data_IF_309322145763
#
_entry.id   IF_309322145763
#
_cell.length_a   1.000
_cell.length_b   1.000
_cell.length_c   1.000
_cell.angle_alpha   90.00
_cell.angle_beta   90.00
_cell.angle_gamma   90.00
#
_symmetry.space_group_name_H-M   'P 1'
#
loop_
_entity.id
_entity.type
_entity.pdbx_description
1 polymer ?
#
# COMPACT_ATOMS: atom_id res chain seq x y z
N UNK A 1 24.97 -6.28 -14.05
CA UNK A 1 24.12 -6.46 -12.96
C UNK A 1 25.28 -6.83 -11.70
N UNK A 2 25.11 -5.29 -11.25
CA UNK A 2 25.65 -5.66 -9.52
C UNK A 2 24.98 -6.22 -8.62
N UNK A 3 24.94 -7.10 -7.64
CA UNK A 3 24.22 -7.77 -6.88
C UNK A 3 24.52 -6.82 -5.98
N UNK A 4 23.28 -5.88 -5.55
CA UNK A 4 23.32 -5.07 -4.45
C UNK A 4 23.52 -5.47 -3.07
N UNK A 5 24.62 -5.19 -2.53
CA UNK A 5 25.72 -5.90 -1.06
C UNK A 5 24.57 -5.42 0.10
N UNK A 6 23.77 -6.69 0.60
CA UNK A 6 23.43 -6.29 2.00
C UNK A 6 24.01 -5.66 3.02
N UNK A 7 23.24 -4.27 3.49
CA UNK A 7 23.68 -2.97 4.45
C UNK A 7 24.13 -1.46 3.47
N UNK A 8 23.94 -1.56 2.30
CA UNK A 8 23.95 -0.15 1.71
C UNK A 8 22.42 0.59 2.25
N UNK A 9 22.79 1.80 3.09
CA UNK A 9 21.47 2.38 3.11
C UNK A 9 20.23 2.96 1.87
N UNK A 10 19.26 2.80 2.70
CA UNK A 10 18.23 2.99 1.37
C UNK A 10 17.96 4.37 1.24
N UNK A 11 18.48 5.11 -0.28
CA UNK A 11 18.23 6.06 -1.00
C UNK A 11 16.99 6.34 -1.94
N UNK A 12 16.66 7.41 -1.84
CA UNK A 12 16.33 8.19 -3.32
C UNK A 12 16.90 8.02 -4.48
N UNK A 13 16.18 7.62 -5.46
CA UNK A 13 16.94 7.81 -6.75
C UNK A 13 17.38 9.00 -7.44
N UNK A 14 18.83 9.73 -7.59
CA UNK A 14 18.79 11.15 -7.54
C UNK A 14 18.89 11.77 -8.63
N UNK A 15 18.14 10.51 -9.79
CA UNK A 15 17.96 10.87 -11.09
C UNK A 15 16.54 11.70 -11.04
N UNK A 16 15.33 11.64 -10.13
CA UNK A 16 13.63 12.03 -9.67
C UNK A 16 14.03 13.66 -10.29
N UNK A 17 13.32 14.12 -11.30
CA UNK A 17 13.12 15.60 -11.84
C UNK A 17 12.06 16.10 -10.57
N UNK A 18 12.33 16.36 -9.47
CA UNK A 18 11.31 16.96 -8.14
C UNK A 18 10.58 18.28 -8.67
N UNK A 19 11.29 19.39 -9.87
CA UNK A 19 10.32 20.08 -9.90
C UNK A 19 9.06 20.02 -11.47
N UNK A 20 9.76 18.79 -11.84
CA UNK A 20 8.28 18.16 -12.81
C UNK A 20 7.20 17.55 -12.16
N UNK A 21 7.94 16.37 -11.05
CA UNK A 21 6.73 16.03 -10.12
C UNK A 21 6.08 17.27 -9.21
N UNK A 22 6.65 18.07 -8.54
CA UNK A 22 5.79 19.00 -8.02
C UNK A 22 4.69 19.73 -9.13
N UNK A 23 5.42 20.15 -10.19
CA UNK A 23 4.24 20.47 -11.27
C UNK A 23 2.89 19.67 -11.41
N UNK A 24 3.47 18.21 -11.66
CA UNK A 24 2.44 17.40 -11.88
C UNK A 24 1.59 16.78 -10.85
N UNK A 25 1.75 17.38 -9.31
CA UNK A 25 1.09 16.92 -8.33
C UNK A 25 0.52 18.20 -8.03
N UNK A 26 0.77 19.35 -8.18
CA UNK A 26 0.05 20.42 -8.57
C UNK A 26 -1.10 20.65 -8.83
N UNK A 27 -1.22 19.84 -10.25
CA UNK A 27 -2.19 19.74 -11.26
C UNK A 27 -3.53 19.04 -11.12
N UNK A 28 -3.05 17.73 -10.48
CA UNK A 28 -3.81 16.66 -10.19
C UNK A 28 -4.19 15.92 -8.75
N UNK A 29 -3.42 16.68 -7.85
CA UNK A 29 -3.21 16.05 -6.50
C UNK A 29 -2.95 14.71 -6.30
N UNK A 30 -1.95 14.19 -7.30
CA UNK A 30 -1.92 12.89 -7.83
C UNK A 30 -0.92 12.55 -8.16
N UNK A 31 -0.03 11.80 -7.85
CA UNK A 31 1.06 11.26 -9.39
C UNK A 31 1.45 10.11 -8.95
N UNK A 32 2.64 9.07 -9.75
CA UNK A 32 3.09 7.96 -9.67
C UNK A 32 4.65 8.24 -10.05
N UNK A 33 5.35 7.81 -9.52
CA UNK A 33 7.24 7.94 -9.28
C UNK A 33 7.96 6.35 -9.30
N UNK A 34 7.70 6.26 -11.10
CA UNK A 34 8.92 4.97 -11.27
C UNK A 34 10.09 5.19 -10.83
N UNK A 35 10.71 3.73 -10.10
CA UNK A 35 12.09 4.02 -9.83
C UNK A 35 12.19 4.78 -8.67
N UNK A 36 11.84 4.75 -7.49
CA UNK A 36 11.68 5.64 -6.23
C UNK A 36 13.55 5.32 -5.42
N UNK A 37 13.07 3.97 -5.95
CA UNK A 37 14.61 3.32 -4.97
C UNK A 37 15.42 3.12 -5.83
N UNK A 38 16.83 2.58 -5.23
CA UNK A 38 17.71 1.94 -5.72
C UNK A 38 17.00 -0.16 -6.00
N UNK A 39 17.51 -0.49 -6.77
CA UNK A 39 16.21 -1.50 -7.18
C UNK A 39 16.61 -2.96 -6.94
N UNK A 40 18.26 -2.60 -6.84
CA UNK A 40 18.90 -3.92 -5.66
C UNK A 40 18.09 -4.60 -3.97
N UNK A 41 17.83 -3.44 -3.42
CA UNK A 41 16.91 -3.26 -2.44
C UNK A 41 15.72 -3.38 -2.34
N UNK A 42 15.23 -2.92 -2.98
CA UNK A 42 13.62 -3.46 -3.28
C UNK A 42 13.14 -4.82 -3.69
N UNK A 43 13.81 -5.53 -3.93
CA UNK A 43 14.00 -7.03 -4.42
C UNK A 43 14.55 -8.00 -3.24
N UNK A 44 15.06 -7.39 -2.53
CA UNK A 44 15.13 -8.02 -1.04
C UNK A 44 13.79 -8.31 -0.06
N UNK A 45 13.13 -6.98 -0.26
CA UNK A 45 11.90 -6.35 0.35
C UNK A 45 11.38 -7.46 -0.02
N UNK A 46 10.48 -7.09 -1.07
CA UNK A 46 9.88 -8.05 -2.13
C UNK A 46 9.57 -9.38 -1.91
N UNK A 47 11.43 -10.05 -1.70
CA UNK A 47 11.37 -11.92 -1.42
C UNK A 47 10.56 -11.94 0.05
N UNK A 48 10.87 -11.04 1.34
CA UNK A 48 10.82 -11.02 2.66
C UNK A 48 8.69 -11.08 2.59
N UNK A 49 8.65 -9.52 1.75
CA UNK A 49 7.21 -9.85 1.82
C UNK A 49 5.98 -10.83 0.96
N UNK A 50 6.87 -11.42 0.28
CA UNK A 50 6.38 -12.91 -0.25
C UNK A 50 6.87 -14.09 0.42
N UNK A 51 7.63 -14.44 1.05
CA UNK A 51 8.05 -15.68 1.49
C UNK A 51 7.72 -15.47 3.39
N UNK A 52 8.26 -14.74 4.33
CA UNK A 52 8.39 -14.16 5.42
C UNK A 52 7.28 -13.64 6.46
N UNK A 53 6.86 -12.56 5.92
CA UNK A 53 6.04 -11.77 6.63
C UNK A 53 4.87 -12.75 7.54
N UNK A 54 4.83 -12.93 8.22
CA UNK A 54 3.81 -13.15 8.80
C UNK A 54 1.89 -12.04 8.66
N UNK A 55 1.66 -12.14 7.54
CA UNK A 55 0.40 -11.24 7.54
C UNK A 55 -0.77 -11.63 8.46
N UNK A 56 -1.49 -10.63 9.01
CA UNK A 56 -2.69 -10.51 9.66
C UNK A 56 -3.87 -10.74 8.32
N UNK A 57 -4.77 -11.33 8.76
CA UNK A 57 -5.92 -10.90 7.81
C UNK A 57 -6.58 -9.99 8.03
N UNK A 58 -6.90 -8.44 7.44
CA UNK A 58 -7.58 -7.36 8.29
C UNK A 58 -8.40 -7.60 6.76
N UNK A 59 -9.96 -7.00 7.80
CA UNK A 59 -11.10 -7.10 6.99
C UNK A 59 -12.71 -6.14 7.67
N UNK A 60 -13.28 -5.81 6.95
CA UNK A 60 -14.49 -5.56 7.60
C UNK A 60 -15.63 -6.01 7.47
N UNK A 61 -16.16 -6.36 8.98
CA UNK A 61 -17.52 -6.78 9.11
C UNK A 61 -17.87 -7.00 10.34
N UNK A 62 -19.81 -6.92 10.56
CA UNK A 62 -20.05 -6.49 11.54
C UNK A 62 -19.95 -4.92 12.15
N UNK A 63 -19.85 -3.93 10.70
CA UNK A 63 -19.44 -2.78 11.02
C UNK A 63 -18.47 -2.27 11.60
N UNK A 64 -17.21 -3.12 12.29
CA UNK A 64 -16.35 -2.74 12.40
C UNK A 64 -14.50 -3.14 11.42
N UNK A 65 -13.67 -2.81 12.02
CA UNK A 65 -12.51 -3.29 11.00
C UNK A 65 -12.03 -4.27 11.58
N UNK A 66 -11.61 -5.78 11.64
CA UNK A 66 -11.00 -6.32 12.34
C UNK A 66 -9.30 -6.90 11.74
N UNK A 67 -8.84 -7.35 12.68
CA UNK A 67 -7.44 -8.22 12.17
C UNK A 67 -7.85 -8.91 12.56
N UNK A 68 -7.49 -10.99 12.26
CA UNK A 68 -7.14 -12.06 12.50
C UNK A 68 -5.96 -12.44 11.99
N UNK A 69 -5.20 -13.13 12.98
CA UNK A 69 -3.97 -13.48 12.91
C UNK A 69 -3.81 -14.61 12.32
N UNK A 70 -2.78 -15.03 11.60
CA UNK A 70 -2.31 -16.17 11.22
C UNK A 70 -2.67 -17.50 11.44
N UNK A 71 -2.58 -17.49 12.94
CA UNK A 71 -2.98 -18.44 13.60
C UNK A 71 -4.60 -18.83 14.37
N UNK A 72 -5.09 -17.84 14.08
CA UNK A 72 -6.76 -17.80 14.56
C UNK A 72 -7.28 -17.88 12.90
N UNK A 73 -6.35 -17.62 11.85
CA UNK A 73 -7.34 -17.86 10.65
C UNK A 73 -7.41 -19.43 10.31
N UNK A 74 -5.99 -20.23 11.20
CA UNK A 74 -5.82 -21.55 10.55
C UNK A 74 -6.55 -22.17 11.45
N UNK A 75 -7.54 -21.85 12.38
CA UNK A 75 -8.50 -22.88 13.63
C UNK A 75 -10.11 -22.17 12.65
N UNK A 76 -9.90 -21.72 12.00
CA UNK A 76 -11.52 -21.89 11.39
C UNK A 76 -11.59 -22.94 10.20
N UNK A 77 -12.43 -23.66 10.34
CA UNK A 77 -13.19 -24.69 9.44
C UNK A 77 -13.45 -24.34 8.27
N UNK A 78 -13.49 -25.03 7.07
CA UNK A 78 -13.85 -24.75 5.78
C UNK A 78 -15.18 -23.92 5.82
N UNK A 79 -16.64 -24.48 6.67
CA UNK A 79 -17.59 -23.57 6.67
C UNK A 79 -17.72 -22.29 6.80
N UNK A 80 -16.90 -22.28 7.85
CA UNK A 80 -17.05 -20.87 8.72
C UNK A 80 -15.94 -19.98 7.93
N UNK A 81 -14.82 -20.36 7.12
CA UNK A 81 -14.20 -19.78 5.91
C UNK A 81 -15.62 -19.26 5.17
N UNK A 82 -16.10 -19.99 4.43
CA UNK A 82 -16.89 -20.04 3.68
C UNK A 82 -18.21 -18.76 3.74
N UNK A 83 -18.69 -19.11 4.70
CA UNK A 83 -19.35 -18.27 5.36
C UNK A 83 -19.22 -16.81 5.71
N UNK A 84 -17.54 -16.63 6.01
CA UNK A 84 -17.42 -15.03 6.10
C UNK A 84 -17.32 -14.32 5.12
N UNK A 85 -16.41 -15.06 4.03
CA UNK A 85 -16.66 -14.72 2.52
C UNK A 85 -17.40 -14.55 1.97
N UNK A 86 -19.09 -14.98 2.01
CA UNK A 86 -20.26 -14.83 1.99
C UNK A 86 -20.21 -13.34 2.35
N UNK A 87 -20.08 -13.56 3.44
CA UNK A 87 -20.77 -12.46 4.25
C UNK A 87 -19.63 -11.28 3.76
N UNK A 88 -18.46 -11.22 3.31
CA UNK A 88 -18.03 -10.05 2.88
C UNK A 88 -18.42 -9.20 1.45
N UNK A 89 -18.38 -10.28 0.79
CA UNK A 89 -19.10 -10.19 -0.58
C UNK A 89 -20.40 -9.72 -0.60
N UNK A 90 -20.98 -10.29 0.17
CA UNK A 90 -22.60 -9.29 0.58
C UNK A 90 -22.41 -7.74 0.73
N UNK A 91 -21.02 -7.32 2.12
CA UNK A 91 -21.17 -6.07 2.07
C UNK A 91 -19.87 -5.40 0.70
N UNK A 92 -19.71 -6.18 -0.05
CA UNK A 92 -18.56 -5.16 -1.16
C UNK A 92 -19.48 -5.19 -2.26
N UNK A 93 -20.59 -5.92 -2.37
CA UNK A 93 -21.55 -6.10 -3.42
C UNK A 93 -22.48 -4.78 -3.27
N UNK A 94 -22.29 -3.91 -1.55
CA UNK A 94 -23.00 -2.75 -1.31
C UNK A 94 -22.08 -1.72 -1.36
N UNK A 95 -20.55 -1.60 -2.05
CA UNK A 95 -19.41 -1.16 -1.93
C UNK A 95 -18.87 -0.53 -0.19
N UNK A 96 -18.99 -1.56 0.48
CA UNK A 96 -18.99 -1.62 1.98
C UNK A 96 -17.57 -2.58 1.85
N UNK A 97 -16.61 -2.10 2.86
CA UNK A 97 -15.56 -2.73 3.61
C UNK A 97 -14.36 -3.39 2.53
N UNK A 98 -13.78 -3.89 3.18
CA UNK A 98 -12.58 -4.62 2.50
C UNK A 98 -11.98 -6.12 3.23
N UNK A 99 -11.27 -6.47 2.41
CA UNK A 99 -10.63 -8.13 3.13
C UNK A 99 -8.99 -7.84 1.75
N UNK A 100 -8.21 -7.92 3.26
CA UNK A 100 -6.92 -7.98 2.31
C UNK A 100 -5.45 -8.79 3.86
N UNK A 101 -4.68 -8.74 3.15
CA UNK A 101 -3.53 -9.36 4.18
C UNK A 101 -2.81 -7.60 4.76
N UNK A 102 -2.76 -7.83 5.73
CA UNK A 102 -1.70 -6.55 6.48
C UNK A 102 -0.47 -6.92 7.51
N UNK A 103 0.90 -6.13 8.08
CA UNK A 103 1.49 -6.47 8.74
C UNK A 103 2.45 -4.75 8.70
N UNK A 104 0.92 -4.66 9.94
CA UNK A 104 1.49 -2.93 10.92
C UNK A 104 2.77 -2.45 11.05
N UNK A 105 3.37 -1.30 10.71
CA UNK A 105 4.61 -0.85 10.73
C UNK A 105 4.23 0.09 12.23
N UNK A 106 4.04 -0.38 13.39
CA UNK A 106 3.68 0.38 14.39
C UNK A 106 4.62 1.17 15.07
N UNK A 107 4.91 2.56 15.82
CA UNK A 107 5.43 3.08 16.54
C UNK A 107 6.58 1.99 17.84
N UNK A 108 7.92 1.72 17.45
CA UNK A 108 8.52 0.81 18.45
C UNK A 108 8.57 -0.28 18.25
N UNK A 109 7.89 -1.19 17.16
CA UNK A 109 7.85 -2.41 17.18
C UNK A 109 9.35 -2.90 16.92
N UNK A 110 9.59 -3.68 17.42
CA UNK A 110 10.66 -4.48 16.98
C UNK A 110 10.38 -5.56 16.42
N UNK A 111 11.06 -5.14 15.06
CA UNK A 111 10.80 -6.83 14.02
C UNK A 111 11.91 -7.48 14.74
N UNK A 112 11.54 -9.08 14.19
CA UNK A 112 12.31 -10.39 13.83
C UNK A 112 13.65 -10.00 13.44
N UNK A 113 15.09 -10.30 13.61
CA UNK A 113 16.20 -9.63 12.62
C UNK A 113 15.91 -10.12 11.12
N UNK A 114 15.29 -11.10 11.11
CA UNK A 114 14.59 -11.88 9.47
C UNK A 114 13.81 -10.35 9.00
N UNK A 115 13.40 -9.51 9.48
CA UNK A 115 12.52 -9.17 8.81
C UNK A 115 13.00 -7.60 9.02
N UNK A 116 14.37 -6.96 9.73
CA UNK A 116 15.25 -6.10 9.64
C UNK A 116 14.94 -4.89 8.58
N UNK A 117 15.20 -5.76 7.27
CA UNK A 117 15.16 -4.71 6.15
C UNK A 117 13.71 -4.24 5.93
N UNK A 118 12.50 -4.95 6.27
CA UNK A 118 11.20 -4.06 6.33
C UNK A 118 11.41 -2.92 7.13
N UNK A 119 11.82 -3.27 8.37
CA UNK A 119 12.14 -1.99 9.01
C UNK A 119 12.97 -0.72 8.52
N UNK A 120 13.86 -1.26 7.88
CA UNK A 120 15.00 -0.27 8.01
C UNK A 120 14.31 1.06 6.43
N UNK A 121 13.59 0.14 5.57
CA UNK A 121 12.46 0.82 4.64
C UNK A 121 11.45 1.54 5.25
N UNK A 122 11.00 1.26 6.38
CA UNK A 122 9.91 2.00 6.61
C UNK A 122 10.51 2.77 7.59
N UNK A 123 11.48 2.96 8.37
CA UNK A 123 12.20 4.33 8.96
C UNK A 123 12.66 5.00 7.80
N UNK A 124 13.16 4.52 6.78
CA UNK A 124 13.53 5.61 5.79
C UNK A 124 12.19 6.61 4.97
N UNK A 125 10.99 5.47 4.93
CA UNK A 125 9.75 6.46 4.38
C UNK A 125 9.52 7.32 5.23
N UNK A 126 10.03 7.73 7.11
CA UNK A 126 9.74 8.04 8.25
C UNK A 126 11.34 9.59 8.07
N UNK A 127 12.04 9.36 7.50
CA UNK A 127 13.39 10.15 7.63
C UNK A 127 13.02 11.66 7.02
N UNK A 128 14.13 12.11 7.14
CA UNK A 128 13.91 13.70 6.81
C UNK A 128 14.46 13.92 5.34
N UNK A 129 15.14 13.37 5.18
CA UNK A 129 15.15 13.12 3.36
C UNK A 129 14.15 12.74 2.35
N UNK A 130 13.07 12.22 3.24
CA UNK A 130 11.97 11.40 2.36
C UNK A 130 10.96 12.33 2.35
N UNK A 131 10.95 12.91 3.96
CA UNK A 131 9.68 14.05 4.54
C UNK A 131 9.51 14.91 3.41
N UNK A 132 11.23 16.12 3.80
CA UNK A 132 11.30 17.06 2.49
C UNK A 132 11.35 16.15 1.27
N UNK A 133 11.49 15.12 0.67
CA UNK A 133 11.17 15.27 -0.81
C UNK A 133 9.59 15.24 -1.07
N UNK A 134 9.04 14.97 -0.08
CA UNK A 134 7.68 14.71 -0.19
C UNK A 134 6.75 16.11 -0.01
N UNK A 135 7.53 16.75 0.84
CA UNK A 135 7.40 18.65 1.23
C UNK A 135 7.22 19.09 0.04
N UNK A 136 8.50 18.75 -0.69
CA UNK A 136 8.41 19.44 -1.60
C UNK A 136 7.55 19.68 -3.14
N UNK A 137 7.72 17.91 -3.55
CA UNK A 137 6.74 17.31 -4.26
C UNK A 137 5.52 17.76 -4.07
N UNK A 138 4.72 17.41 -2.94
CA UNK A 138 3.54 18.24 -2.73
C UNK A 138 2.92 19.40 -2.55
N UNK A 139 4.04 20.03 -2.05
CA UNK A 139 3.42 21.55 -1.51
C UNK A 139 3.10 21.62 -0.42
N UNK A 140 3.22 20.08 0.37
CA UNK A 140 2.13 20.19 2.08
C UNK A 140 3.67 20.47 2.85
N UNK A 141 4.28 21.26 4.01
CA UNK A 141 4.86 21.54 4.11
C UNK A 141 4.94 21.34 6.00
N UNK A 142 3.93 21.18 6.32
CA UNK A 142 3.01 20.44 7.69
C UNK A 142 3.26 19.20 7.89
N UNK A 143 3.92 18.39 6.92
CA UNK A 143 3.93 17.18 7.05
C UNK A 143 5.28 17.17 8.37
N UNK A 144 5.26 15.63 9.13
CA UNK A 144 6.15 15.46 9.91
C UNK A 144 6.17 14.06 10.30
N UNK A 145 5.51 12.81 9.55
CA UNK A 145 5.86 11.65 9.81
C UNK A 145 5.07 11.08 8.91
N UNK A 146 4.80 9.23 8.90
CA UNK A 146 4.24 8.56 7.93
C UNK A 146 4.19 7.54 8.98
N UNK A 147 3.00 6.88 8.93
CA UNK A 147 2.18 5.67 9.23
C UNK A 147 2.50 4.42 8.05
N UNK A 148 2.67 3.31 8.21
CA UNK A 148 2.46 2.41 6.85
C UNK A 148 2.33 0.65 7.94
N UNK A 149 1.78 0.00 6.42
CA UNK A 149 1.46 -0.92 6.48
C UNK A 149 2.73 -2.12 5.44
N UNK A 150 3.11 -2.81 5.40
CA UNK A 150 3.35 -4.14 4.48
C UNK A 150 1.96 -4.54 3.78
N UNK A 151 2.09 -4.79 2.76
CA UNK A 151 0.62 -4.81 2.69
C UNK A 151 0.26 -6.36 1.13
N UNK A 152 -0.29 -7.05 1.18
CA UNK A 152 -0.41 -8.51 0.85
C UNK A 152 -1.60 -8.68 0.08
N UNK A 153 -2.21 -8.50 -1.10
CA UNK A 153 -3.30 -8.62 -1.98
C UNK A 153 -3.47 -10.42 -2.64
N UNK A 154 -3.97 -10.94 -1.96
CA UNK A 154 -4.31 -12.86 -3.12
C UNK A 154 -5.34 -12.61 -3.51
N UNK A 155 -5.98 -13.38 -4.86
CA UNK A 155 -7.41 -13.57 -5.30
C UNK A 155 -8.51 -13.97 -3.94
N UNK A 156 -9.59 -12.92 -4.38
CA UNK A 156 -10.90 -12.87 -3.28
C UNK A 156 -10.42 -11.59 -2.68
N UNK A 157 -9.51 -10.76 -2.26
CA UNK A 157 -9.29 -9.41 -1.68
C UNK A 157 -9.30 -8.48 -2.68
N UNK A 158 -9.42 -7.34 -1.84
CA UNK A 158 -10.82 -6.04 -2.31
C UNK A 158 -9.86 -4.97 -1.42
N UNK A 159 -10.17 -3.75 -2.05
CA UNK A 159 -10.65 -2.37 -0.90
C UNK A 159 -11.80 -1.35 -1.91
N UNK A 160 -12.84 -1.59 -1.04
CA UNK A 160 -14.14 -0.50 -2.06
C UNK A 160 -14.07 0.42 -2.00
N UNK A 161 -14.43 1.44 -2.74
CA UNK A 161 -14.35 2.65 -2.67
C UNK A 161 -14.13 3.65 -1.27
N UNK A 162 -13.86 4.13 -1.74
CA UNK A 162 -13.80 5.05 0.07
C UNK A 162 -12.32 6.55 -0.26
N UNK A 163 -12.71 7.10 0.54
CA UNK A 163 -11.75 8.52 0.91
C UNK A 163 -11.08 8.39 1.87
N UNK A 164 -9.50 8.84 2.30
CA UNK A 164 -8.70 8.52 3.59
C UNK A 164 -9.25 10.26 4.21
N UNK A 165 -10.49 10.88 3.60
CA UNK A 165 -10.26 12.34 4.45
C UNK A 165 -10.93 12.16 5.85
N UNK A 166 -9.89 11.54 7.03
CA UNK A 166 -10.57 11.62 7.79
C UNK A 166 -9.90 12.76 9.37
N UNK A 167 -10.60 13.56 9.15
CA UNK A 167 -9.84 14.82 10.09
C UNK A 167 -9.50 14.88 11.19
N UNK A 168 -9.91 13.84 11.98
CA UNK A 168 -9.25 13.64 13.20
C UNK A 168 -7.66 12.63 13.09
N UNK A 169 -7.01 11.84 12.57
CA UNK A 169 -6.22 11.33 11.87
C UNK A 169 -5.26 12.23 11.66
N UNK A 170 -5.78 13.20 11.28
CA UNK A 170 -4.43 14.40 10.46
C UNK A 170 -3.56 13.81 9.37
N UNK A 171 -4.15 13.00 8.65
CA UNK A 171 -3.40 12.33 7.21
C UNK A 171 -3.93 13.22 6.16
N UNK A 172 -2.68 13.55 5.37
CA UNK A 172 -2.58 14.41 4.26
C UNK A 172 -2.61 14.14 2.94
N UNK A 173 -1.62 12.97 2.73
CA UNK A 173 -1.04 12.09 1.46
C UNK A 173 -1.04 10.63 1.79
N UNK A 174 -2.34 10.14 1.16
CA UNK A 174 -1.82 8.19 0.97
C UNK A 174 -0.95 8.44 0.38
N UNK A 175 0.05 7.23 0.57
CA UNK A 175 1.28 6.27 -0.74
C UNK A 175 0.48 4.73 -0.43
N UNK A 176 1.57 4.37 -1.79
CA UNK A 176 1.48 3.22 -2.05
C UNK A 176 2.97 2.73 -2.92
N UNK A 177 3.72 2.40 -1.74
CA UNK A 177 4.92 2.16 -2.66
C UNK A 177 4.94 0.73 -3.06
N UNK A 178 4.89 0.57 -4.09
CA UNK A 178 4.63 -0.80 -5.33
C UNK A 178 5.86 -2.11 -5.04
N UNK A 179 5.86 -2.89 -4.88
CA UNK A 179 6.55 -3.78 -5.54
C UNK A 179 6.43 -5.31 -5.85
N UNK A 180 4.91 -4.89 -6.77
CA UNK A 180 5.12 -6.25 -7.58
C UNK A 180 5.06 -6.43 -9.00
N UNK A 181 5.57 -6.89 -9.58
CA UNK A 181 6.58 -6.89 -10.81
C UNK A 181 5.57 -7.77 -11.98
N UNK A 182 5.71 -6.96 -13.02
CA UNK A 182 4.83 -8.06 -14.20
C UNK A 182 3.23 -8.70 -13.99
N UNK A 183 2.62 -7.55 -13.60
CA UNK A 183 1.53 -7.26 -13.51
C UNK A 183 0.55 -7.40 -14.64
N UNK A 184 -0.57 -8.62 -14.33
CA UNK A 184 -1.23 -8.37 -16.01
C UNK A 184 -2.70 -7.40 -15.43
N UNK A 185 -3.32 -6.46 -16.46
CA UNK A 185 -4.59 -5.73 -15.66
C UNK A 185 -5.77 -6.75 -15.57
N UNK A 186 -5.91 -7.74 -16.13
CA UNK A 186 -7.03 -8.68 -16.25
C UNK A 186 -6.70 -9.13 -14.33
N UNK A 187 -6.00 -9.04 -13.85
CA UNK A 187 -5.62 -9.92 -12.53
C UNK A 187 -6.72 -9.10 -11.23
N UNK A 188 -6.52 -7.55 -12.16
CA UNK A 188 -7.36 -6.66 -10.87
C UNK A 188 -6.64 -6.26 -10.07
N UNK A 189 -6.46 -5.86 -8.79
CA UNK A 189 -5.89 -5.49 -7.99
C UNK A 189 -5.45 -3.81 -8.66
N UNK A 190 -6.00 -3.27 -9.20
CA UNK A 190 -5.80 -2.04 -9.66
C UNK A 190 -6.11 -0.94 -8.46
N UNK A 191 -5.06 0.08 -8.74
CA UNK A 191 -5.62 1.61 -7.63
C UNK A 191 -6.44 2.21 -8.90
N UNK A 192 -7.71 2.13 -8.30
CA UNK A 192 -8.88 2.91 -9.51
C UNK A 192 -9.86 4.07 -8.49
N UNK A 193 -9.66 5.18 -9.28
CA UNK A 193 -9.88 6.24 -8.75
C UNK A 193 -11.14 6.50 -9.27
N UNK A 194 -12.31 7.09 -8.53
CA UNK A 194 -13.40 8.30 -9.33
C UNK A 194 -13.46 9.64 -9.12
N UNK A 195 -14.41 9.98 -10.10
CA UNK A 195 -15.32 11.08 -10.03
C UNK A 195 -16.21 11.34 -8.75
N UNK A 196 -16.39 12.20 -8.14
CA UNK A 196 -17.28 12.39 -7.26
C UNK A 196 -18.64 11.79 -6.81
N UNK A 197 -18.91 11.90 -8.20
CA UNK A 197 -20.67 11.71 -8.85
C UNK A 197 -20.41 10.08 -8.63
N UNK A 198 -19.26 8.80 -8.43
CA UNK A 198 -18.83 7.87 -8.48
C UNK A 198 -18.45 7.35 -9.91
N UNK A 199 -18.58 7.73 -10.76
CA UNK A 199 -18.07 7.36 -12.41
C UNK A 199 -16.40 6.85 -11.84
N UNK A 200 -15.62 5.90 -12.72
CA UNK A 200 -14.48 5.63 -12.62
C UNK A 200 -13.70 6.92 -13.47
N UNK A 201 -12.78 7.71 -12.83
CA UNK A 201 -11.88 8.55 -13.49
C UNK A 201 -10.82 7.94 -14.10
N UNK A 202 -9.77 7.59 -13.68
CA UNK A 202 -8.79 6.37 -14.35
C UNK A 202 -8.18 5.33 -13.39
N UNK A 203 -7.20 4.30 -14.05
CA UNK A 203 -6.79 3.53 -13.12
C UNK A 203 -5.43 2.89 -12.80
N UNK A 204 -4.40 3.06 -11.78
CA UNK A 204 -3.01 2.36 -11.84
C UNK A 204 -2.75 1.25 -11.77
N UNK A 205 -1.99 0.50 -12.68
CA UNK A 205 -1.95 -1.33 -12.68
C UNK A 205 -0.44 -1.10 -11.25
N UNK A 206 -0.72 -2.11 -10.46
CA UNK A 206 1.04 -2.31 -9.12
C UNK A 206 1.92 -2.90 -10.23
N UNK A 207 2.94 -1.92 -9.55
CA UNK A 207 4.01 -1.94 -10.58
C UNK A 207 5.25 -1.85 -9.12
N UNK A 208 6.38 -2.48 -9.93
CA UNK A 208 7.75 -2.50 -8.75
C UNK A 208 8.05 -1.28 -8.78
N UNK A 209 9.21 -1.04 -7.54
CA UNK A 209 9.41 0.05 -7.11
C UNK A 209 8.80 1.60 -7.90
N UNK A 210 7.57 1.69 -7.75
CA UNK A 210 6.76 2.78 -8.06
C UNK A 210 5.85 3.42 -6.90
N UNK A 211 6.45 4.91 -6.40
CA UNK A 211 5.20 5.27 -5.47
C UNK A 211 4.23 5.59 -6.23
N UNK A 212 2.92 5.36 -5.98
CA UNK A 212 1.63 6.44 -5.85
C UNK A 212 1.23 7.06 -5.09
N UNK A 213 1.28 8.56 -4.87
CA UNK A 213 1.03 9.60 -3.92
C UNK A 213 -0.22 10.03 -4.46
N UNK A 214 -0.86 10.21 -3.76
CA UNK A 214 -2.19 11.39 -3.40
C UNK A 214 -3.16 12.04 -2.32
N UNK A 215 -3.20 12.47 -2.73
CA UNK A 215 -4.28 13.98 -1.41
C UNK A 215 -5.72 12.97 -1.10
N UNK A 216 -5.69 12.55 0.52
CA UNK A 216 -6.26 12.24 0.83
C UNK A 216 -8.00 12.51 0.34
N UNK A 217 -8.12 13.05 -0.26
CA UNK A 217 -9.67 13.92 -0.64
C UNK A 217 -9.58 13.34 -2.01
N UNK A 218 -9.20 12.46 -2.53
CA UNK A 218 -9.24 11.53 -3.69
C UNK A 218 -10.20 10.38 -3.10
N UNK A 219 -11.04 10.07 -4.00
CA UNK A 219 -11.91 8.79 -4.15
C UNK A 219 -10.87 7.29 -5.00
N UNK A 220 -11.02 6.52 -4.00
CA UNK A 220 -10.66 5.27 -4.56
C UNK A 220 -10.95 4.09 -4.39
N UNK A 221 -10.34 2.85 -4.98
CA UNK A 221 -10.41 1.71 -4.62
C UNK A 221 -9.28 0.83 -5.14
N UNK A 222 -8.63 -0.45 -4.23
CA UNK A 222 -7.96 -1.51 -4.72
C UNK A 222 -9.06 -2.68 -5.21
N UNK A 223 -9.27 -3.04 -6.67
CA UNK A 223 -10.16 -3.32 -7.40
C UNK A 223 -10.08 -5.08 -6.80
N UNK A 224 -10.94 -5.25 -7.27
CA UNK A 224 -11.24 -7.39 -6.83
C UNK A 224 -9.75 -7.65 -7.33
N UNK A 225 -8.79 -8.68 -6.75
CA UNK A 225 -8.06 -9.69 -7.13
C UNK A 225 -8.84 -11.05 -7.72
N UNK A 226 -8.14 -11.04 -8.88
CA UNK A 226 -9.15 -12.22 -9.66
C UNK A 226 -8.68 -13.72 -8.98
N UNK A 227 -9.71 -15.05 -9.49
CA UNK A 227 -9.30 -15.92 -8.79
C UNK A 227 -8.22 -16.41 -9.70
N UNK A 228 -7.51 -16.07 -11.32
CA UNK A 228 -6.62 -16.55 -11.96
C UNK A 228 -5.49 -15.20 -11.63
N UNK A 229 -5.23 -14.94 -11.05
CA UNK A 229 -4.18 -13.92 -10.69
C UNK A 229 -2.91 -15.29 -10.35
N UNK A 230 -1.53 -15.13 -10.73
CA UNK A 230 -0.86 -16.09 -10.40
C UNK A 230 0.52 -15.37 -9.24
N UNK A 231 -0.08 -14.23 -9.04
CA UNK A 231 1.35 -13.75 -7.82
C UNK A 231 0.19 -12.50 -7.20
N UNK A 232 1.04 -12.28 -5.55
CA UNK A 232 0.04 -11.48 -4.94
C UNK A 232 0.56 -10.26 -5.32
N UNK A 233 -0.49 -9.09 -5.11
CA UNK A 233 -0.22 -7.67 -5.00
C UNK A 233 0.36 -7.43 -3.67
N UNK A 234 1.66 -7.12 -3.81
CA UNK A 234 2.97 -6.50 -2.76
C UNK A 234 2.77 -5.00 -2.56
N UNK A 235 2.83 -4.56 -1.67
CA UNK A 235 3.00 -2.58 -1.86
C UNK A 235 3.50 -2.30 0.35
N UNK A 236 3.82 -1.10 0.27
CA UNK A 236 4.47 -0.60 1.88
C UNK A 236 3.36 0.33 1.29
N UNK A 237 2.11 0.25 1.88
CA UNK A 237 1.09 1.44 1.72
C UNK A 237 0.95 2.21 3.04
N UNK A 238 0.76 4.08 3.10
CA UNK A 238 0.22 4.46 4.13
C UNK A 238 -0.06 5.89 3.97
N UNK A 239 -0.12 6.68 5.48
CA UNK A 239 -0.45 8.25 5.27
C UNK A 239 0.79 9.05 5.50
N UNK A 240 1.06 9.55 4.98
CA UNK A 240 1.45 11.01 5.41
C UNK A 240 0.78 12.06 6.46
N UNK A 241 1.02 12.49 7.56
CA UNK A 241 0.53 12.99 8.27
C UNK A 241 1.56 14.42 8.87
N UNK A 242 0.75 15.54 9.54
CA UNK A 242 1.18 16.57 10.09
C UNK A 242 1.39 16.25 11.42
#
# INVERSE_FOLDING_TARGET
>A
MAASKSGEPVMLNPALDRQALANAFATEGRLRIAGLLDEGYLHEIQKLCTDSVPYDLIFHLNGQNQVMPPEQLAQLDHQAQRQMQQQLFQLANKGVGFLYQGYRMDPGRVLPAELAPLQSLFEFINSEAMLTFIREISGYHDLSSADGQYTRYVPGHYLTRHSDNITSEGRRLAYVLGMSETWHPDWGGLLQFFEPDGNPADAWLPAFNTLSLFDVSHIYSVTYVTPFASKPRLSLTGWYRR
#
